data_IF_650459967709
#
_entry.id   IF_650459967709
#
_cell.length_a   1.000
_cell.length_b   1.000
_cell.length_c   1.000
_cell.angle_alpha   90.00
_cell.angle_beta   90.00
_cell.angle_gamma   90.00
#
_symmetry.space_group_name_H-M   'P 1'
#
loop_
_entity.id
_entity.type
_entity.pdbx_description
1 polymer ?
#
# COMPACT_ATOMS: atom_id res chain seq x y z
N UNK A 1 -10.83 16.74 -21.85
CA UNK A 1 -9.27 17.08 -20.87
C UNK A 1 -8.97 16.21 -20.07
N UNK A 2 -8.63 15.11 -20.86
CA UNK A 2 -7.65 14.49 -19.30
C UNK A 2 -6.93 14.66 -18.79
N UNK A 3 -7.45 14.79 -17.36
CA UNK A 3 -6.36 15.45 -16.08
C UNK A 3 -5.66 13.78 -16.08
N UNK A 4 -4.69 13.50 -17.05
CA UNK A 4 -3.69 12.72 -16.53
C UNK A 4 -3.21 12.71 -15.09
N UNK A 5 -3.17 12.44 -13.97
CA UNK A 5 -3.15 12.89 -12.75
C UNK A 5 -1.34 11.94 -12.66
N UNK A 6 -0.17 12.22 -12.15
CA UNK A 6 0.88 12.07 -12.23
C UNK A 6 0.92 10.25 -11.40
N UNK A 7 1.55 9.54 -12.13
CA UNK A 7 1.81 7.46 -11.58
C UNK A 7 1.78 7.85 -9.85
N UNK A 8 0.82 7.44 -8.75
CA UNK A 8 1.46 7.36 -7.51
C UNK A 8 2.05 6.55 -7.00
N UNK A 9 3.32 6.53 -7.11
CA UNK A 9 4.56 5.62 -6.51
C UNK A 9 4.71 6.27 -5.30
N UNK A 10 4.55 7.36 -4.89
CA UNK A 10 4.36 8.12 -3.94
C UNK A 10 3.92 9.32 -3.69
N UNK A 11 2.42 9.68 -2.81
CA UNK A 11 1.40 10.80 -2.97
C UNK A 11 2.61 10.66 -1.61
N UNK A 12 3.18 11.69 -1.19
CA UNK A 12 3.97 12.59 0.32
C UNK A 12 3.84 11.64 1.54
N UNK A 13 4.94 10.51 1.97
CA UNK A 13 5.49 9.73 2.68
C UNK A 13 4.58 7.88 2.81
N UNK A 14 3.58 7.98 1.56
CA UNK A 14 3.80 6.36 0.96
C UNK A 14 4.12 6.19 0.25
N UNK A 15 4.62 4.37 0.16
CA UNK A 15 5.13 3.55 -0.47
C UNK A 15 4.30 2.23 -0.55
N UNK A 16 4.29 1.86 -1.84
CA UNK A 16 3.94 0.22 -1.82
C UNK A 16 4.57 -0.45 -2.10
N UNK A 17 4.79 -1.23 -0.89
CA UNK A 17 5.34 -3.08 -1.09
C UNK A 17 4.59 -3.89 -1.11
N UNK A 18 4.79 -4.67 -2.41
CA UNK A 18 4.37 -6.53 -2.79
C UNK A 18 4.93 -7.25 -1.62
N UNK A 19 4.00 -7.97 -1.04
CA UNK A 19 4.41 -8.86 -0.13
C UNK A 19 4.17 -10.25 0.05
N UNK A 20 4.82 -11.10 -0.57
CA UNK A 20 3.83 -12.55 -0.16
C UNK A 20 3.74 -13.43 0.68
N UNK A 21 4.17 -13.08 1.77
CA UNK A 21 4.37 -13.75 3.33
C UNK A 21 4.52 -13.49 3.90
N UNK A 22 4.70 -13.75 5.69
CA UNK A 22 4.89 -12.67 6.45
C UNK A 22 6.32 -12.13 6.79
N UNK A 23 7.01 -13.02 6.64
CA UNK A 23 8.51 -12.40 6.38
C UNK A 23 8.74 -10.83 5.51
N UNK A 24 8.08 -11.21 4.39
CA UNK A 24 8.75 -10.18 3.14
C UNK A 24 7.55 -8.95 3.73
N UNK A 25 6.38 -9.10 4.54
CA UNK A 25 5.77 -8.13 5.36
C UNK A 25 6.07 -7.44 6.26
N UNK A 26 6.93 -8.00 6.94
CA UNK A 26 8.24 -7.77 8.48
C UNK A 26 9.50 -6.88 7.71
N UNK A 27 10.05 -7.13 6.53
CA UNK A 27 10.91 -6.60 6.16
C UNK A 27 10.34 -5.01 5.31
N UNK A 28 8.72 -5.03 4.60
CA UNK A 28 8.29 -3.68 4.42
C UNK A 28 7.96 -2.89 5.42
N UNK A 29 7.57 -3.85 6.94
CA UNK A 29 7.06 -2.78 7.92
C UNK A 29 8.40 -1.97 8.40
N UNK A 30 9.48 -2.93 8.28
CA UNK A 30 10.66 -2.31 9.02
C UNK A 30 11.39 -1.61 8.15
N UNK A 31 11.60 -1.53 6.70
CA UNK A 31 11.79 -0.61 5.97
C UNK A 31 10.71 0.76 6.19
N UNK A 32 9.80 0.38 6.59
CA UNK A 32 9.15 1.99 6.74
C UNK A 32 9.12 2.64 7.87
N UNK A 33 9.49 1.94 9.05
CA UNK A 33 9.67 2.45 10.25
C UNK A 33 11.14 3.14 9.89
N UNK A 34 11.84 2.76 9.04
CA UNK A 34 13.55 3.33 8.64
C UNK A 34 13.54 4.23 7.95
N UNK A 35 12.73 4.09 7.02
CA UNK A 35 12.43 4.91 5.96
C UNK A 35 11.66 7.03 6.27
N UNK A 36 10.64 6.31 7.84
CA UNK A 36 9.99 7.33 8.27
C UNK A 36 8.53 7.74 6.77
N UNK A 37 7.90 6.33 6.20
CA UNK A 37 7.30 6.46 4.91
C UNK A 37 6.21 5.19 5.68
N UNK A 38 4.53 5.46 5.82
CA UNK A 38 3.60 4.17 5.32
C UNK A 38 3.81 3.48 4.68
N UNK A 39 4.15 2.59 4.95
CA UNK A 39 3.89 0.96 3.48
C UNK A 39 2.41 1.17 3.37
N UNK A 40 2.19 0.66 2.15
CA UNK A 40 1.22 -0.07 1.62
C UNK A 40 1.98 -1.34 1.12
N UNK A 41 1.10 -1.77 2.00
CA UNK A 41 1.25 -3.60 1.60
C UNK A 41 0.04 -3.87 0.59
N UNK A 42 0.69 -4.42 -0.74
CA UNK A 42 0.22 -4.88 -1.46
C UNK A 42 0.17 -6.38 -1.69
N UNK A 43 -0.94 -7.47 -1.65
CA UNK A 43 -0.92 -8.86 -2.26
C UNK A 43 -0.38 -8.84 -3.60
N UNK A 44 0.37 -10.42 -3.43
CA UNK A 44 0.63 -10.59 -4.71
C UNK A 44 -0.62 -10.59 -6.07
N UNK A 45 -0.63 -10.18 -7.50
CA UNK A 45 -1.87 -10.52 -8.10
C UNK A 45 -2.35 -11.38 -7.90
N UNK A 46 -3.93 -11.61 -8.26
CA UNK A 46 -5.05 -11.94 -7.49
C UNK A 46 -4.19 -13.29 -6.30
N UNK A 47 -3.87 -12.91 -5.54
CA UNK A 47 -3.83 -13.82 -4.19
C UNK A 47 -4.88 -13.96 -3.59
N UNK A 48 -6.21 -13.51 -3.82
CA UNK A 48 -7.18 -13.89 -2.93
C UNK A 48 -7.95 -15.20 -3.83
N UNK A 49 -7.73 -15.28 -5.23
CA UNK A 49 -7.83 -16.38 -6.05
C UNK A 49 -6.70 -17.94 -5.70
N UNK A 50 -5.75 -17.47 -5.39
CA UNK A 50 -4.95 -18.77 -5.00
C UNK A 50 -4.84 -19.19 -3.29
N UNK A 51 -4.28 -17.90 -2.62
CA UNK A 51 -4.08 -17.87 -1.38
C UNK A 51 -5.36 -18.11 -0.67
N UNK A 52 -6.19 -17.42 -1.82
CA UNK A 52 -7.48 -16.89 -0.46
C UNK A 52 -7.14 -15.69 0.43
N UNK A 53 -8.52 -15.13 1.05
CA UNK A 53 -8.74 -14.05 1.97
C UNK A 53 -8.12 -14.57 3.15
N UNK A 54 -8.32 -15.41 3.74
CA UNK A 54 -7.92 -15.72 4.92
C UNK A 54 -6.61 -15.77 5.03
N UNK A 55 -5.70 -16.49 3.88
CA UNK A 55 -4.55 -16.24 4.06
C UNK A 55 -3.73 -14.47 4.73
N UNK A 56 -4.02 -13.67 3.27
CA UNK A 56 -4.11 -12.31 3.80
C UNK A 56 -4.17 -11.80 4.85
N UNK A 57 -5.57 -11.55 5.71
CA UNK A 57 -6.06 -11.62 6.77
C UNK A 57 -4.85 -12.18 8.16
N UNK A 58 -4.77 -13.39 7.75
CA UNK A 58 -3.78 -14.50 9.02
C UNK A 58 -2.23 -13.34 9.01
N UNK A 59 -1.49 -12.86 7.59
CA UNK A 59 -0.45 -12.32 7.85
C UNK A 59 -0.54 -10.89 8.28
N UNK A 60 -1.46 -10.19 7.89
CA UNK A 60 -1.88 -8.75 8.17
C UNK A 60 -2.24 -8.98 9.74
N UNK A 61 -3.15 -9.87 10.84
CA UNK A 61 -3.37 -9.99 11.88
C UNK A 61 -1.91 -10.45 12.83
N UNK A 62 -0.80 -11.30 12.16
CA UNK A 62 0.37 -11.26 12.69
C UNK A 62 1.12 -9.94 12.76
N UNK A 63 0.96 -9.19 11.90
CA UNK A 63 2.05 -8.31 11.82
C UNK A 63 1.97 -7.19 12.59
N UNK A 64 -0.02 -7.01 12.98
CA UNK A 64 -0.21 -6.17 13.83
C UNK A 64 -0.21 -6.20 15.15
N UNK A 65 -0.26 -7.94 15.55
CA UNK A 65 -0.16 -8.63 16.64
C UNK A 65 1.83 -8.61 17.11
N UNK A 66 2.53 -8.23 16.31
CA UNK A 66 4.17 -8.00 16.70
C UNK A 66 4.17 -6.58 17.34
N UNK A 67 3.31 -5.49 16.47
CA UNK A 67 3.65 -4.58 17.18
C UNK A 67 2.72 -3.96 18.23
N UNK A 68 2.08 -4.83 18.63
CA UNK A 68 1.23 -4.39 20.09
C UNK A 68 2.13 -4.51 21.15
N UNK A 69 3.61 -4.47 21.34
CA UNK A 69 4.18 -4.42 22.44
C UNK A 69 4.58 -3.14 22.58
N UNK A 70 4.29 -2.02 22.04
CA UNK A 70 3.71 -0.96 22.66
C UNK A 70 2.67 -0.25 22.90
N UNK A 71 2.24 -0.74 24.02
CA UNK A 71 1.05 -0.28 25.06
C UNK A 71 1.11 0.70 25.62
N UNK A 72 2.00 1.71 25.38
CA UNK A 72 2.22 3.13 26.25
C UNK A 72 1.83 4.05 25.52
N UNK A 73 1.12 4.15 24.44
CA UNK A 73 0.51 5.29 23.92
C UNK A 73 -0.72 5.40 23.19
N UNK A 74 -1.63 4.40 24.32
CA UNK A 74 -2.98 3.82 23.84
C UNK A 74 -4.13 5.12 24.30
N UNK A 75 -4.20 6.02 24.20
CA UNK A 75 -4.70 7.55 24.77
C UNK A 75 -5.58 8.49 23.97
N UNK A 76 -5.03 8.34 22.62
CA UNK A 76 -5.31 9.53 21.40
C UNK A 76 -6.37 8.61 20.48
N UNK A 77 -7.11 9.19 20.17
CA UNK A 77 -8.68 8.44 19.41
C UNK A 77 -7.69 8.50 17.86
N UNK A 78 -6.73 7.98 17.76
CA UNK A 78 -6.72 7.75 16.39
C UNK A 78 -5.08 6.82 16.04
N UNK A 79 -4.77 5.76 16.94
CA UNK A 79 -4.10 4.52 16.20
C UNK A 79 -4.17 4.23 15.20
N UNK A 80 -3.86 5.01 13.77
CA UNK A 80 -3.61 4.34 12.58
C UNK A 80 -2.63 3.55 12.68
N UNK A 81 -3.40 2.12 11.77
CA UNK A 81 -2.50 1.38 11.65
C UNK A 81 -0.92 1.88 10.76
N UNK A 82 0.25 1.44 11.19
CA UNK A 82 1.13 1.72 10.62
C UNK A 82 1.53 1.59 8.99
N UNK A 83 1.12 1.00 8.64
CA UNK A 83 0.26 0.77 7.30
C UNK A 83 -0.75 0.56 7.11
N UNK A 84 -0.74 0.71 4.93
CA UNK A 84 -1.97 0.49 4.53
C UNK A 84 -2.18 -1.00 3.95
N UNK A 85 -3.15 -1.92 4.20
CA UNK A 85 -3.01 -2.79 3.45
C UNK A 85 -4.27 -3.67 2.75
N UNK A 86 -3.54 -4.15 1.27
CA UNK A 86 -4.60 -4.35 0.38
C UNK A 86 -4.84 -5.32 -0.57
N UNK A 87 -5.77 -6.29 -0.50
CA UNK A 87 -5.45 -7.04 -0.93
C UNK A 87 -5.56 -7.31 -2.61
N UNK A 88 -5.21 -7.82 -3.89
CA UNK A 88 -5.71 -8.28 -4.91
C UNK A 88 -6.40 -9.04 -5.37
N UNK A 89 -7.34 -9.22 -5.94
CA UNK A 89 -8.90 -10.23 -6.06
C UNK A 89 -8.39 -10.36 -7.67
N UNK A 90 -7.62 -9.76 -8.72
CA UNK A 90 -7.33 -9.88 -10.33
C UNK A 90 -8.83 -9.29 -10.90
N UNK A 91 -9.77 -10.75 -11.40
CA UNK A 91 -10.88 -10.44 -11.87
C UNK A 91 -12.11 -11.08 -11.41
N UNK A 92 -12.07 -11.47 -9.92
CA UNK A 92 -12.96 -12.43 -9.57
C UNK A 92 -13.34 -11.76 -8.07
N UNK A 93 -14.69 -11.46 -9.10
CA UNK A 93 -16.08 -10.75 -8.25
C UNK A 93 -16.34 -11.30 -6.84
N UNK A 94 -16.28 -12.88 -6.76
CA UNK A 94 -16.84 -13.48 -5.46
C UNK A 94 -15.52 -13.37 -4.25
N UNK A 95 -14.37 -13.30 -5.32
CA UNK A 95 -13.35 -13.16 -4.01
C UNK A 95 -13.04 -11.83 -3.71
N UNK A 96 -13.36 -11.11 -4.38
CA UNK A 96 -13.90 -9.30 -3.94
C UNK A 96 -14.68 -9.21 -2.81
N UNK A 97 -15.80 -10.24 -3.23
CA UNK A 97 -17.24 -9.64 -2.52
C UNK A 97 -16.81 -10.48 -0.83
N UNK A 98 -16.13 -11.55 -0.85
CA UNK A 98 -15.69 -12.52 0.53
C UNK A 98 -14.56 -11.38 1.40
N UNK A 99 -13.64 -10.70 0.22
CA UNK A 99 -12.94 -10.30 0.66
C UNK A 99 -13.38 -8.74 1.68
N UNK A 100 -14.31 -8.12 1.02
CA UNK A 100 -14.93 -7.24 1.17
C UNK A 100 -15.87 -7.79 2.87
N UNK A 101 -16.70 -8.62 2.84
CA UNK A 101 -17.60 -9.30 3.60
C UNK A 101 -16.58 -9.73 5.25
N UNK A 102 -15.26 -10.06 4.69
CA UNK A 102 -14.54 -10.72 5.93
C UNK A 102 -13.81 -9.22 6.46
N UNK A 103 -14.09 -8.18 6.41
CA UNK A 103 -13.69 -7.09 7.01
C UNK A 103 -12.23 -6.06 6.18
N UNK A 104 -11.90 -6.62 4.53
CA UNK A 104 -11.13 -6.09 4.10
C UNK A 104 -11.10 -4.57 3.66
N UNK A 105 -10.66 -3.68 4.00
CA UNK A 105 -10.87 -2.03 3.84
C UNK A 105 -11.00 -1.63 2.04
N UNK A 106 -9.50 -2.21 1.83
CA UNK A 106 -9.15 -1.77 0.62
C UNK A 106 -8.44 -3.43 -0.38
N UNK A 107 -9.71 -3.10 -1.64
CA UNK A 107 -8.91 -4.62 -2.39
C UNK A 107 -8.77 -3.91 -3.96
N UNK A 108 -8.17 -4.54 -5.11
CA UNK A 108 -7.83 -4.10 -5.86
C UNK A 108 -8.65 -5.49 -6.76
N UNK A 109 -9.42 -4.61 -7.81
CA UNK A 109 -10.72 -5.57 -8.96
C UNK A 109 -10.46 -4.82 -10.02
N UNK A 110 -9.89 -5.82 -11.15
CA UNK A 110 -9.51 -5.08 -12.56
C UNK A 110 -10.91 -5.40 -13.22
N UNK A 111 -10.74 -3.63 -14.45
CA UNK A 111 -12.00 -3.50 -14.70
C UNK A 111 -12.48 -4.75 -15.86
N UNK A 112 -11.33 -5.42 -15.87
CA UNK A 112 -12.44 -6.49 -17.16
C UNK A 112 -13.36 -7.24 -16.28
N UNK A 113 -13.12 -7.23 -14.80
CA UNK A 113 -14.28 -7.90 -13.99
C UNK A 113 -15.36 -7.86 -14.43
N UNK A 114 -16.46 -8.67 -14.60
CA UNK A 114 -17.91 -8.21 -15.30
C UNK A 114 -19.08 -7.82 -14.38
N UNK A 115 -18.80 -8.28 -12.78
CA UNK A 115 -19.62 -7.71 -12.36
C UNK A 115 -18.66 -6.59 -11.13
N UNK A 116 -17.72 -5.73 -12.06
CA UNK A 116 -17.01 -4.92 -10.66
C UNK A 116 -18.51 -3.57 -10.47
N UNK A 117 -19.05 -3.40 -11.06
CA UNK A 117 -20.41 -2.43 -10.41
C UNK A 117 -20.70 -3.08 -9.19
N UNK A 118 -21.16 -4.09 -9.16
CA UNK A 118 -21.94 -4.59 -8.13
C UNK A 118 -20.17 -4.76 -7.28
N UNK A 119 -19.93 -5.02 -7.40
CA UNK A 119 -18.23 -5.01 -6.02
C UNK A 119 -18.33 -3.63 -5.56
N UNK A 120 -18.50 -2.49 -6.16
CA UNK A 120 -18.03 -1.28 -6.21
C UNK A 120 -18.83 -0.40 -5.01
N UNK A 121 -20.79 -1.36 -5.56
CA UNK A 121 -21.77 -0.72 -4.56
C UNK A 121 -21.59 -1.34 -3.46
N UNK A 122 -21.44 -2.41 -3.63
CA UNK A 122 -21.45 -3.46 -2.28
C UNK A 122 -19.71 -2.72 -1.31
N UNK A 123 -19.27 -2.23 -2.06
CA UNK A 123 -17.79 -1.82 -1.04
C UNK A 123 -18.40 -0.25 -0.26
N UNK A 124 -19.04 0.58 -1.39
CA UNK A 124 -19.63 1.65 -0.69
C UNK A 124 -20.76 1.84 0.00
N UNK A 125 -21.13 0.60 0.40
CA UNK A 125 -22.28 0.31 1.02
C UNK A 125 -21.59 0.11 2.23
N UNK A 126 -20.45 -0.31 2.37
CA UNK A 126 -19.71 -0.89 3.31
C UNK A 126 -18.46 -0.05 4.05
N UNK A 127 -18.47 0.73 3.12
CA UNK A 127 -17.32 2.45 3.66
C UNK A 127 -16.29 1.70 3.29
N UNK A 128 -15.85 1.08 2.59
CA UNK A 128 -14.97 0.25 1.82
C UNK A 128 -14.21 0.67 0.41
N UNK A 129 -13.07 0.55 -0.26
CA UNK A 129 -12.41 1.32 -1.44
C UNK A 129 -12.29 -0.32 -2.56
N UNK A 130 -12.64 0.03 -3.30
CA UNK A 130 -12.00 -1.10 -4.85
C UNK A 130 -11.40 -0.40 -5.59
N UNK A 131 -10.26 -0.41 -6.03
CA UNK A 131 -8.82 0.44 -6.67
C UNK A 131 -9.22 -0.45 -7.80
N UNK A 132 -9.59 0.13 -9.24
CA UNK A 132 -9.58 -0.22 -10.28
C UNK A 132 -8.06 -1.13 -10.86
N UNK A 133 -7.60 -0.11 -10.72
CA UNK A 133 -5.89 0.11 -10.50
C UNK A 133 -4.86 -0.38 -10.44
N UNK A 134 -4.06 -1.62 -10.17
CA UNK A 134 -4.00 -1.82 -9.29
C UNK A 134 -2.24 -1.04 -9.11
N UNK A 135 -2.03 -0.55 -7.87
CA UNK A 135 -1.12 0.40 -7.44
C UNK A 135 0.27 -0.30 -8.08
N UNK A 136 1.08 0.26 -8.39
CA UNK A 136 2.77 0.08 -8.62
C UNK A 136 3.37 0.04 -7.89
N UNK A 137 3.96 -1.70 -7.33
CA UNK A 137 4.63 -1.77 -5.83
C UNK A 137 6.26 -2.23 -6.23
N UNK A 138 6.94 -2.04 -5.50
CA UNK A 138 8.70 -2.50 -5.49
C UNK A 138 7.93 -4.08 -4.57
N UNK A 139 8.54 -5.03 -5.19
CA UNK A 139 8.34 -6.75 -4.85
C UNK A 139 9.17 -6.58 -3.69
N UNK A 140 9.28 -6.82 -2.30
CA UNK A 140 9.43 -7.61 -1.46
C UNK A 140 10.14 -8.87 -1.54
N UNK A 141 11.42 -9.26 -2.12
CA UNK A 141 11.75 -10.58 -1.79
C UNK A 141 12.20 -11.53 -0.75
N UNK A 142 12.15 -12.29 0.13
CA UNK A 142 12.37 -13.23 1.54
C UNK A 142 14.42 -12.71 1.10
N UNK A 143 15.19 -12.72 0.34
CA UNK A 143 16.46 -12.08 0.39
C UNK A 143 16.65 -10.99 0.66
N UNK A 144 15.17 -9.89 0.88
CA UNK A 144 16.21 -8.57 1.41
C UNK A 144 15.92 -8.22 2.40
N UNK A 145 16.76 -7.53 3.11
CA UNK A 145 16.64 -6.54 3.98
C UNK A 145 15.67 -5.08 4.21
N UNK A 146 15.52 -4.69 5.60
CA UNK A 146 15.27 -3.29 5.27
C UNK A 146 15.82 -1.98 4.64
N UNK A 147 17.18 -2.27 4.76
CA UNK A 147 18.24 -1.40 3.74
C UNK A 147 17.96 -2.13 2.26
N UNK A 148 17.79 -3.06 1.50
CA UNK A 148 17.91 -3.12 0.68
C UNK A 148 16.60 -2.69 -0.15
N UNK A 149 15.26 -2.90 0.94
CA UNK A 149 14.25 -2.18 0.24
C UNK A 149 14.39 -0.26 0.16
N UNK A 150 15.28 -0.15 1.25
CA UNK A 150 15.46 1.52 1.31
C UNK A 150 16.31 1.76 -0.35
N UNK A 151 16.97 1.06 -0.14
CA UNK A 151 18.34 1.59 -1.75
C UNK A 151 16.82 1.08 -2.87
N UNK A 152 15.90 0.69 -2.99
CA UNK A 152 15.13 0.73 -4.18
C UNK A 152 14.06 1.84 -4.25
N UNK A 153 14.15 2.49 -3.11
CA UNK A 153 13.00 3.71 -2.84
C UNK A 153 13.72 5.08 -4.08
N UNK A 154 12.48 5.53 -5.09
CA UNK A 154 13.11 6.22 -5.72
C UNK A 154 13.65 7.41 -4.59
N UNK A 155 15.08 7.62 -5.06
CA UNK A 155 15.19 8.85 -4.48
C UNK A 155 14.70 9.98 -5.05
N UNK A 156 13.88 11.03 -3.95
CA UNK A 156 13.58 12.30 -4.38
C UNK A 156 14.77 13.29 -4.63
N UNK A 157 15.09 13.14 -6.00
CA UNK A 157 15.71 14.43 -6.78
C UNK A 157 15.17 15.44 -6.24
N UNK A 158 16.02 16.04 -4.93
CA UNK A 158 15.53 17.61 -4.62
C UNK A 158 16.31 18.22 -5.78
N UNK A 159 15.08 18.89 -6.31
CA UNK A 159 15.57 19.80 -7.83
C UNK A 159 16.55 20.43 -7.32
N UNK A 160 17.75 20.20 -8.18
CA UNK A 160 18.97 20.95 -8.54
C UNK A 160 18.41 22.02 -9.49
N UNK A 161 18.31 22.93 -8.65
CA UNK A 161 18.23 24.44 -9.59
C UNK A 161 17.05 25.35 -9.42
N UNK A 162 17.00 26.61 -9.62
CA UNK A 162 18.34 27.46 -9.87
C UNK A 162 18.87 28.89 -8.94
N UNK A 163 19.62 28.73 -8.29
CA UNK A 163 20.55 29.15 -7.35
C UNK A 163 21.90 29.83 -8.13
N UNK A 164 22.45 30.20 -9.28
CA UNK A 164 23.58 30.53 -9.31
C UNK A 164 23.07 31.67 -10.82
N UNK A 165 24.04 33.07 -10.34
CA UNK A 165 24.03 34.32 -10.60
C UNK A 165 22.86 35.25 -11.34
N UNK A 166 23.00 36.82 -11.46
CA UNK A 166 24.23 37.33 -10.41
C UNK A 166 23.94 39.12 -10.67
N UNK A 167 23.27 39.50 -9.47
CA UNK A 167 23.02 40.99 -9.39
C UNK A 167 24.09 42.08 -10.46
N UNK A 168 23.51 42.29 -11.68
CA UNK A 168 23.70 44.05 -12.20
C UNK A 168 22.56 44.81 -11.57
N UNK A 169 22.27 45.18 -10.70
CA UNK A 169 22.17 47.43 -11.29
C UNK A 169 23.06 47.85 -10.69
N UNK A 170 23.52 49.10 -11.12
CA UNK A 170 24.28 50.00 -10.43
C UNK A 170 24.19 50.85 -11.67
N UNK A 171 23.26 51.89 -11.35
CA UNK A 171 23.08 53.81 -12.07
C UNK A 171 22.98 54.25 -13.08
#
# INVERSE_FOLDING_TARGET
MFHTSPPPFARDGFVTLEVGDLATARTAAAAAALGGFTAVLLSPVGAASFMGVKWWRAIISALTSDGAVNESARNDISERHDFIDILDCDRFAGHAATALAAGQERIVLHPSCPQIRSIEVLAESLGRHVLRDRPNAIVVTPSMTAEDVLTLLPRSDVAAGPHGQRAVRTA
#
